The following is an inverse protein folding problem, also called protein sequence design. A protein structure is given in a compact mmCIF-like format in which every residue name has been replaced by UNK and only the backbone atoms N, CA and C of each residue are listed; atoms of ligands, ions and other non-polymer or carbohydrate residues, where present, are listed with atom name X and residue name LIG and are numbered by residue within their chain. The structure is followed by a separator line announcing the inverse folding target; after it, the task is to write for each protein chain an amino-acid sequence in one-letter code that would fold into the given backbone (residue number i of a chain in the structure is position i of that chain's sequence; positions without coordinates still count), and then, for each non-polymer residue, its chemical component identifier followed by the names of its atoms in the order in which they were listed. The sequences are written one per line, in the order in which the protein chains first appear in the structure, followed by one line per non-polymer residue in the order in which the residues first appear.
data_IF_901921995358
#
_entry.id   IF_901921995358
#
_cell.length_a   1.000
_cell.length_b   1.000
_cell.length_c   1.000
_cell.angle_alpha   90.00
_cell.angle_beta   90.00
_cell.angle_gamma   90.00
#
_symmetry.space_group_name_H-M   'P 1'
#
loop_
_entity.id
_entity.type
_entity.pdbx_description
1 polymer ?
#
# COMPACT_ATOMS: atom_id res chain seq x y z
N UNK A 1 22.49 -3.99 -24.40
CA UNK A 1 21.53 -3.20 -23.67
C UNK A 1 21.29 -3.93 -22.34
N UNK A 2 22.12 -2.45 -21.34
CA UNK A 2 22.36 -2.95 -19.73
C UNK A 2 20.93 -3.50 -19.41
N UNK A 3 21.05 -4.63 -18.63
CA UNK A 3 19.71 -4.59 -17.46
C UNK A 3 20.17 -3.97 -16.73
N UNK A 4 19.54 -3.04 -16.37
CA UNK A 4 19.81 -2.35 -14.69
C UNK A 4 19.04 -2.82 -13.99
N UNK A 5 19.91 -3.27 -12.55
CA UNK A 5 19.55 -3.50 -11.25
C UNK A 5 17.94 -3.15 -11.49
N UNK A 6 17.11 -4.13 -11.02
CA UNK A 6 15.23 -4.00 -10.61
C UNK A 6 15.57 -3.20 -9.42
N UNK A 7 15.27 -1.96 -9.72
CA UNK A 7 14.99 -0.76 -8.58
C UNK A 7 14.10 -1.72 -7.90
N UNK A 8 14.41 -1.99 -6.29
CA UNK A 8 13.62 -3.07 -5.61
C UNK A 8 11.85 -3.36 -5.47
N UNK A 9 11.74 -3.74 -6.00
CA UNK A 9 10.47 -4.02 -6.47
C UNK A 9 9.74 -4.61 -5.35
N UNK A 10 8.47 -4.84 -4.91
CA UNK A 10 7.68 -5.62 -4.49
C UNK A 10 6.32 -5.47 -4.33
N UNK A 11 5.42 -6.42 -4.75
CA UNK A 11 4.28 -6.39 -5.30
C UNK A 11 3.72 -7.54 -4.39
N UNK A 12 2.04 -6.70 -4.49
CA UNK A 12 1.47 -7.26 -2.83
C UNK A 12 -0.58 -7.12 -3.41
N UNK A 13 -0.74 -8.52 -3.20
CA UNK A 13 -2.20 -8.45 -3.55
C UNK A 13 -3.75 -7.83 -2.79
N UNK A 14 -3.97 -6.45 -3.06
CA UNK A 14 -4.82 -5.48 -2.38
C UNK A 14 -5.30 -6.31 -2.13
N UNK A 15 -6.27 -7.05 -2.04
CA UNK A 15 -7.52 -7.54 -1.41
C UNK A 15 -7.24 -9.10 -0.92
N UNK A 16 -6.62 -9.54 -1.12
CA UNK A 16 -6.10 -10.48 -0.15
C UNK A 16 -5.88 -10.47 1.48
N UNK A 17 -5.91 -9.32 1.83
CA UNK A 17 -6.04 -9.35 3.27
C UNK A 17 -7.08 -9.11 4.06
N UNK A 18 -8.09 -8.89 3.53
CA UNK A 18 -9.39 -8.98 3.75
C UNK A 18 -10.66 -9.32 3.57
N UNK A 19 -10.26 -10.76 2.86
CA UNK A 19 -11.12 -11.47 2.22
C UNK A 19 -11.76 -12.27 3.47
N UNK A 20 -13.23 -12.89 3.93
CA UNK A 20 -13.32 -13.71 4.68
C UNK A 20 -13.27 -15.40 4.55
N UNK A 21 -12.51 -15.74 4.83
CA UNK A 21 -12.53 -17.18 4.21
C UNK A 21 -13.59 -18.22 4.45
N UNK A 22 -14.97 -17.82 3.60
CA UNK A 22 -15.93 -18.16 3.87
C UNK A 22 -16.72 -18.35 2.58
N UNK A 23 -16.01 -19.24 1.89
CA UNK A 23 -16.92 -19.92 0.26
C UNK A 23 -16.29 -20.19 -0.11
N UNK A 24 -16.07 -21.61 -1.09
CA UNK A 24 -15.06 -21.89 -2.18
C UNK A 24 -15.62 -20.87 -3.68
N UNK A 25 -14.77 -21.01 -4.14
CA UNK A 25 -14.41 -20.39 -5.64
C UNK A 25 -15.47 -19.27 -5.84
N UNK A 26 -14.65 -17.83 -5.57
CA UNK A 26 -15.17 -17.14 -7.01
C UNK A 26 -13.90 -16.43 -7.41
N UNK A 27 -13.40 -16.22 -8.38
CA UNK A 27 -12.56 -15.02 -9.10
C UNK A 27 -12.92 -13.83 -9.34
N UNK A 28 -14.11 -13.89 -9.24
CA UNK A 28 -15.19 -12.34 -9.06
C UNK A 28 -15.11 -11.86 -7.17
N UNK A 29 -14.75 -11.71 -6.81
CA UNK A 29 -14.66 -11.25 -4.98
C UNK A 29 -13.18 -10.56 -5.01
N UNK A 30 -12.19 -11.27 -5.60
CA UNK A 30 -11.20 -10.42 -5.90
C UNK A 30 -11.23 -9.07 -7.19
N UNK A 31 -11.80 -9.50 -7.86
CA UNK A 31 -12.37 -8.07 -8.52
C UNK A 31 -13.35 -7.04 -8.29
N UNK A 32 -14.40 -7.67 -7.42
CA UNK A 32 -15.08 -6.40 -6.53
C UNK A 32 -14.47 -5.42 -6.18
N UNK A 33 -13.26 -6.27 -4.86
CA UNK A 33 -12.51 -5.22 -3.59
C UNK A 33 -11.53 -4.66 -4.76
N UNK A 34 -10.40 -5.05 -5.96
CA UNK A 34 -9.79 -4.41 -6.63
C UNK A 34 -10.07 -3.42 -7.17
N UNK A 35 -11.20 -3.34 -7.92
CA UNK A 35 -12.19 -2.42 -8.26
C UNK A 35 -12.01 -1.53 -6.95
N UNK A 36 -12.78 -1.12 -6.16
CA UNK A 36 -13.37 -0.57 -5.41
C UNK A 36 -12.18 0.02 -5.04
N UNK A 37 -11.35 -0.41 -4.30
CA UNK A 37 -9.78 -0.09 -4.01
C UNK A 37 -9.64 0.91 -5.07
N UNK A 38 -9.62 0.59 -6.14
CA UNK A 38 -8.78 1.33 -7.56
C UNK A 38 -9.90 2.51 -7.40
N UNK A 39 -11.01 2.69 -7.49
CA UNK A 39 -11.73 3.78 -7.44
C UNK A 39 -11.50 4.74 -6.39
N UNK A 40 -11.57 4.01 -4.87
CA UNK A 40 -11.41 4.86 -3.72
C UNK A 40 -9.82 5.62 -4.39
N UNK A 41 -8.45 4.80 -5.01
CA UNK A 41 -7.48 5.38 -5.46
C UNK A 41 -7.35 6.82 -5.98
N UNK A 42 -8.65 6.37 -7.06
CA UNK A 42 -8.78 7.44 -8.45
C UNK A 42 -9.17 8.92 -7.77
N UNK A 43 -10.00 8.51 -6.91
CA UNK A 43 -11.23 8.90 -6.29
C UNK A 43 -9.98 10.69 -5.25
N UNK A 44 -9.06 9.78 -4.79
CA UNK A 44 -8.06 10.40 -4.05
C UNK A 44 -7.27 11.53 -5.09
N UNK A 45 -7.35 11.22 -6.29
CA UNK A 45 -7.04 12.10 -7.18
C UNK A 45 -7.14 13.68 -7.49
N UNK A 46 -8.41 13.60 -6.95
CA UNK A 46 -9.53 15.17 -7.13
C UNK A 46 -9.41 15.93 -6.22
N UNK A 47 -8.59 15.39 -4.91
CA UNK A 47 -7.69 16.06 -3.70
C UNK A 47 -7.20 17.16 -4.41
N UNK A 48 -6.80 18.41 -3.19
CA UNK A 48 -5.31 18.76 -3.63
C UNK A 48 -4.81 19.07 -2.05
N UNK A 49 -3.90 18.08 -2.39
CA UNK A 49 -2.70 17.90 -1.66
C UNK A 49 -1.39 18.27 -1.55
N UNK A 50 -0.59 18.75 -0.87
CA UNK A 50 0.47 19.09 -0.63
C UNK A 50 1.52 17.82 0.15
N UNK A 51 2.46 17.62 -1.02
CA UNK A 51 3.48 16.87 -0.33
C UNK A 51 4.23 16.72 0.87
N UNK A 52 3.79 16.59 2.23
CA UNK A 52 4.50 16.79 3.36
C UNK A 52 4.50 15.51 4.21
N UNK A 53 5.67 15.16 4.71
CA UNK A 53 6.09 14.05 5.29
C UNK A 53 6.61 14.18 7.16
N UNK A 54 6.00 15.41 7.35
CA UNK A 54 6.93 16.21 8.65
C UNK A 54 5.75 14.67 9.39
N UNK A 55 6.67 14.16 10.70
CA UNK A 55 5.70 13.80 12.28
C UNK A 55 4.67 14.38 12.48
N UNK A 56 3.74 14.04 12.50
CA UNK A 56 2.48 14.76 13.18
C UNK A 56 1.78 13.50 14.53
N UNK A 57 1.26 14.31 15.84
CA UNK A 57 0.89 13.43 16.47
C UNK A 57 -0.61 13.13 16.10
N UNK A 58 -1.28 11.92 15.95
CA UNK A 58 -2.63 11.99 15.43
C UNK A 58 -3.48 10.97 16.30
N UNK A 59 -4.69 10.72 16.18
CA UNK A 59 -5.43 9.95 17.14
C UNK A 59 -5.51 8.43 16.63
N UNK A 60 -5.93 7.13 17.37
CA UNK A 60 -5.53 6.18 17.35
C UNK A 60 -6.60 5.40 18.02
N UNK A 61 -7.55 4.29 17.35
CA UNK A 61 -7.28 4.35 16.09
C UNK A 61 -8.40 5.41 15.27
N UNK A 62 -7.58 5.15 13.90
CA UNK A 62 -8.62 5.98 12.91
C UNK A 62 -8.46 7.64 12.48
N UNK A 63 -7.22 7.53 12.81
CA UNK A 63 -6.28 9.09 13.00
C UNK A 63 -5.66 9.38 11.53
N UNK A 64 -5.88 10.46 11.01
CA UNK A 64 -5.00 10.46 9.58
C UNK A 64 -4.63 12.04 9.84
N UNK A 65 -3.63 12.86 9.17
CA UNK A 65 -2.69 13.64 8.89
C UNK A 65 -3.70 14.64 8.47
N UNK A 66 -3.79 16.04 8.13
CA UNK A 66 -4.82 16.79 7.56
C UNK A 66 -4.99 16.51 6.16
N UNK A 67 -5.92 16.75 5.84
CA UNK A 67 -6.76 16.33 4.13
C UNK A 67 -6.09 16.69 3.01
N UNK A 68 -5.48 17.89 3.18
CA UNK A 68 -4.65 18.96 2.54
C UNK A 68 -3.27 18.78 2.78
N UNK A 69 -2.95 18.02 2.94
CA UNK A 69 -1.70 16.88 3.04
C UNK A 69 -1.24 15.56 3.11
N UNK A 70 -0.51 14.92 2.52
CA UNK A 70 0.00 13.96 2.21
C UNK A 70 1.28 13.07 1.46
N UNK A 71 1.41 11.83 1.96
CA UNK A 71 2.60 11.27 1.31
C UNK A 71 2.21 9.92 0.28
N UNK A 72 3.16 9.70 -0.53
CA UNK A 72 2.53 7.91 -0.84
C UNK A 72 1.94 7.15 -0.49
N UNK A 73 2.30 6.91 0.74
CA UNK A 73 1.26 6.01 1.74
C UNK A 73 0.24 6.35 1.92
N UNK A 74 0.07 7.65 2.23
CA UNK A 74 -1.28 8.59 2.62
C UNK A 74 -2.84 7.78 1.62
N UNK A 75 -2.11 7.88 0.48
CA UNK A 75 -2.86 7.69 -0.83
C UNK A 75 -3.45 6.30 -0.75
N UNK A 76 -2.64 5.17 -0.37
CA UNK A 76 -3.30 3.24 0.04
C UNK A 76 -3.67 3.57 1.28
N UNK A 77 -3.83 4.43 2.57
CA UNK A 77 -4.39 4.39 4.14
C UNK A 77 -6.02 4.70 3.55
N UNK A 78 -5.64 6.15 3.26
CA UNK A 78 -7.11 6.84 2.45
C UNK A 78 -7.92 6.09 1.47
N UNK A 79 -7.14 4.97 1.06
CA UNK A 79 -7.99 4.23 -0.28
C UNK A 79 -8.73 3.16 0.32
N UNK A 80 -8.31 2.50 1.61
CA UNK A 80 -7.98 1.28 2.04
C UNK A 80 -9.20 1.65 2.80
N UNK A 81 -9.22 3.32 3.99
CA UNK A 81 -10.04 3.50 4.81
C UNK A 81 -11.39 3.50 4.04
N UNK A 82 -11.64 4.26 3.03
CA UNK A 82 -12.86 4.55 2.04
C UNK A 82 -13.83 2.89 2.09
N UNK A 83 -12.99 2.14 2.04
CA UNK A 83 -13.48 0.71 2.00
C UNK A 83 -13.98 0.20 3.37
N UNK A 84 -13.47 0.81 3.95
CA UNK A 84 -13.80 0.21 6.05
C UNK A 84 -12.79 -0.15 6.27
N UNK A 85 -11.60 0.04 6.20
CA UNK A 85 -10.26 -1.06 6.78
C UNK A 85 -9.22 0.30 7.13
N UNK A 86 -9.17 0.16 8.71
CA UNK A 86 -7.78 1.24 9.01
C UNK A 86 -6.74 0.44 8.77
N UNK A 87 -5.93 0.64 7.86
CA UNK A 87 -4.60 0.52 8.11
C UNK A 87 -3.50 1.32 9.00
N UNK A 88 -4.26 2.10 9.77
CA UNK A 88 -3.52 2.62 10.63
C UNK A 88 -3.29 1.61 12.32
N UNK A 89 -4.70 1.29 12.32
CA UNK A 89 -4.91 0.20 13.21
C UNK A 89 -4.04 -1.31 12.89
N UNK A 90 -4.20 -1.78 12.15
CA UNK A 90 -3.93 -3.17 11.06
C UNK A 90 -2.18 -3.19 11.90
N UNK A 91 -1.47 -1.78 11.14
CA UNK A 91 -0.22 -2.20 10.64
C UNK A 91 0.24 -2.23 12.29
N UNK A 92 0.09 -1.14 12.70
CA UNK A 92 0.22 -1.21 14.68
C UNK A 92 0.30 -2.24 15.36
N UNK A 93 -0.99 -2.94 15.35
CA UNK A 93 -1.27 -3.97 16.08
C UNK A 93 -0.22 -5.39 15.66
N UNK A 94 -0.08 -5.35 14.52
CA UNK A 94 1.00 -6.47 13.68
C UNK A 94 1.80 -6.60 14.11
N UNK A 95 2.54 -5.20 13.63
CA UNK A 95 3.98 -4.61 14.43
C UNK A 95 3.99 -4.99 15.87
N UNK A 96 3.10 -4.66 16.91
CA UNK A 96 3.01 -4.77 18.37
C UNK A 96 3.43 -5.92 18.54
N UNK A 97 2.42 -6.79 17.57
CA UNK A 97 2.32 -8.33 18.24
C UNK A 97 4.12 -8.81 17.58
N UNK A 98 4.75 -8.62 16.60
CA UNK A 98 6.23 -9.07 15.81
C UNK A 98 6.89 -7.87 15.54
N UNK A 99 7.55 -7.24 16.76
CA UNK A 99 8.42 -5.49 16.61
C UNK A 99 9.45 -5.97 15.76
N UNK A 100 9.89 -7.41 16.35
CA UNK A 100 11.47 -7.32 15.22
C UNK A 100 11.34 -7.99 14.61
N UNK A 101 10.43 -8.63 13.84
CA UNK A 101 10.27 -8.28 12.31
C UNK A 101 9.90 -7.32 11.00
N UNK A 102 9.90 -6.34 11.38
CA UNK A 102 10.11 -4.72 11.18
C UNK A 102 11.37 -4.39 11.08
N UNK A 103 11.68 -3.46 9.90
CA UNK A 103 12.96 -3.26 10.08
C UNK A 103 12.99 -2.01 10.88
N UNK A 104 14.51 -1.81 11.51
CA UNK A 104 15.79 -1.32 12.32
C UNK A 104 15.48 -0.07 11.87
N UNK A 105 14.74 0.74 11.12
CA UNK A 105 16.00 1.73 10.44
C UNK A 105 15.92 3.20 10.61
N UNK A 106 14.85 2.67 12.45
CA UNK A 106 14.81 3.92 12.93
C UNK A 106 15.09 3.90 14.50
N UNK A 107 15.98 3.39 15.24
CA UNK A 107 16.35 3.07 16.08
C UNK A 107 15.13 3.06 17.69
N UNK A 108 13.78 2.48 16.78
CA UNK A 108 12.48 2.69 17.77
C UNK A 108 12.76 1.63 18.95
N UNK A 109 12.12 1.91 19.79
CA UNK A 109 11.99 0.42 20.84
C UNK A 109 11.04 -0.15 21.10
N UNK A 110 9.77 0.61 20.62
CA UNK A 110 8.50 -0.06 20.14
C UNK A 110 8.06 0.63 19.11
N UNK A 111 6.75 0.14 18.83
CA UNK A 111 5.74 0.74 17.50
C UNK A 111 5.21 2.30 18.18
N UNK A 112 4.80 2.92 17.32
CA UNK A 112 4.61 4.22 17.03
C UNK A 112 3.05 4.70 16.18
N UNK A 113 1.92 4.39 16.79
CA UNK A 113 0.86 4.61 15.89
C UNK A 113 0.55 5.77 15.19
N UNK A 114 1.71 6.91 15.45
CA UNK A 114 1.30 8.08 14.70
C UNK A 114 1.56 8.12 12.93
N UNK A 115 3.25 6.68 13.44
CA UNK A 115 3.65 6.61 12.03
C UNK A 115 4.23 5.63 11.39
N UNK A 116 3.66 4.47 12.30
CA UNK A 116 4.05 2.75 11.81
C UNK A 116 2.89 2.87 10.20
N UNK A 117 2.17 2.77 10.18
CA UNK A 117 1.39 3.02 8.57
C UNK A 117 1.86 3.68 7.61
N UNK A 118 2.14 4.46 8.12
CA UNK A 118 2.74 5.61 7.15
C UNK A 118 4.43 5.49 6.16
N UNK A 119 4.69 3.92 6.57
CA UNK A 119 6.11 4.07 5.99
C UNK A 119 6.62 2.65 5.31
N UNK A 120 6.75 3.14 3.96
CA UNK A 120 6.75 1.75 2.87
C UNK A 120 6.90 0.55 3.61
N UNK A 121 8.71 0.78 4.55
CA UNK A 121 8.98 -0.74 4.59
C UNK A 121 8.08 -1.69 5.91
N UNK A 122 7.63 -0.92 6.36
CA UNK A 122 6.35 -1.31 7.54
C UNK A 122 5.90 -1.94 6.42
N UNK A 123 4.38 -1.32 5.65
CA UNK A 123 3.85 -1.63 4.92
C UNK A 123 4.28 -3.03 3.55
N UNK A 124 5.51 -2.73 3.22
CA UNK A 124 5.81 -4.27 3.20
C UNK A 124 6.06 -5.42 3.68
N UNK A 125 6.69 -5.06 5.08
CA UNK A 125 6.77 -6.11 6.57
C UNK A 125 5.44 -6.74 6.01
N UNK A 126 4.25 -6.00 6.77
CA UNK A 126 3.27 -6.06 6.82
C UNK A 126 2.37 -6.81 6.10
N UNK A 127 2.48 -6.82 4.48
CA UNK A 127 1.33 -6.83 3.70
C UNK A 127 2.29 -8.85 3.29
N UNK A 128 3.06 -8.53 3.56
CA UNK A 128 4.20 -10.18 3.33
C UNK A 128 4.10 -11.04 4.15
N UNK A 129 3.72 -10.40 5.63
CA UNK A 129 3.43 -11.50 6.96
C UNK A 129 1.72 -11.73 6.62
N UNK A 130 1.22 -11.21 6.15
CA UNK A 130 -0.40 -11.59 5.61
C UNK A 130 -0.69 -12.02 4.42
N UNK A 131 0.71 -12.43 4.02
CA UNK A 131 0.43 -13.30 2.64
C UNK A 131 -0.14 -13.11 1.37
N UNK A 132 0.14 -11.50 1.30
CA UNK A 132 -0.71 -10.93 0.06
C UNK A 132 1.08 -10.87 -1.25
N UNK A 133 1.91 -11.22 -0.78
CA UNK A 133 3.12 -11.30 -1.64
C UNK A 133 2.74 -11.59 -3.30
N UNK A 134 2.85 -11.03 -4.19
CA UNK A 134 3.05 -11.65 -5.84
C UNK A 134 4.41 -11.41 -6.37
N UNK A 135 4.27 -12.49 -7.51
CA UNK A 135 5.95 -12.72 -8.31
C UNK A 135 6.28 -11.51 -8.42
N UNK A 136 7.27 -10.75 -8.63
CA UNK A 136 7.70 -9.89 -9.84
C UNK A 136 8.00 -10.43 -10.98
N UNK A 137 7.44 -9.44 -12.00
CA UNK A 137 8.10 -10.29 -13.21
C UNK A 137 7.72 -9.25 -14.20
N UNK A 138 8.33 -9.25 -15.54
CA UNK A 138 8.19 -8.01 -16.61
C UNK A 138 7.20 -7.97 -17.60
N UNK A 139 5.90 -9.08 -17.15
CA UNK A 139 5.60 -9.16 -17.99
C UNK A 139 3.72 -8.25 -17.54
N UNK A 140 3.78 -7.25 -17.94
CA UNK A 140 2.35 -6.66 -16.97
C UNK A 140 1.22 -6.60 -17.24
N UNK A 141 0.94 -8.18 -17.77
CA UNK A 141 -0.48 -8.23 -17.51
C UNK A 141 -0.88 -9.30 -16.20
N UNK A 142 0.48 -9.52 -15.63
CA UNK A 142 0.49 -10.06 -14.17
C UNK A 142 -0.22 -9.63 -12.86
N UNK A 143 -0.14 -8.09 -13.17
CA UNK A 143 -0.30 -6.59 -12.29
C UNK A 143 -1.85 -7.03 -12.21
N UNK A 144 -2.77 -6.49 -11.57
CA UNK A 144 -3.98 -6.24 -11.96
C UNK A 144 -4.76 -5.07 -11.02
N UNK A 145 -5.78 -4.68 -11.18
CA UNK A 145 -6.52 -3.59 -10.52
C UNK A 145 -6.36 -3.55 -9.25
N UNK A 146 -6.01 -3.28 -8.20
CA UNK A 146 -5.66 -3.45 -6.91
C UNK A 146 -4.71 -3.53 -6.31
N UNK A 147 -3.80 -4.24 -7.02
CA UNK A 147 -2.59 -4.97 -6.38
C UNK A 147 -1.57 -3.22 -5.83
N UNK A 148 -0.39 -3.77 -5.00
CA UNK A 148 0.17 -2.34 -4.39
C UNK A 148 1.68 -2.92 -4.75
N UNK A 149 2.32 -1.99 -5.34
CA UNK A 149 3.63 -2.12 -5.89
C UNK A 149 4.44 -0.84 -4.90
N UNK A 150 5.08 -1.45 -5.11
CA UNK A 150 6.71 -0.70 -4.02
C UNK A 150 7.80 -0.63 -4.86
N UNK A 151 8.36 0.31 -4.61
CA UNK A 151 9.77 0.74 -5.76
C UNK A 151 10.28 1.52 -4.72
N UNK A 152 12.06 1.79 -5.57
CA UNK A 152 12.85 2.64 -5.24
C UNK A 152 12.68 4.26 -6.22
N UNK A 153 12.65 5.17 -6.06
CA UNK A 153 12.66 6.50 -6.71
C UNK A 153 14.50 6.68 -7.01
N UNK A 154 14.65 7.40 -8.13
CA UNK A 154 15.94 7.77 -8.71
C UNK A 154 16.60 8.42 -7.44
N UNK A 155 16.32 9.32 -6.05
CA UNK A 155 17.18 9.78 -5.05
C UNK A 155 16.52 8.03 -4.24
N UNK A 156 16.43 7.24 -4.27
CA UNK A 156 16.49 5.86 -3.11
C UNK A 156 15.74 5.93 -2.22
N UNK A 157 14.43 6.70 -2.40
CA UNK A 157 13.49 6.78 -1.21
C UNK A 157 12.25 5.51 -2.08
N UNK A 158 11.95 4.84 -0.63
CA UNK A 158 10.83 3.98 -0.94
C UNK A 158 9.67 4.57 -1.00
N UNK A 159 8.63 4.29 -1.94
CA UNK A 159 7.53 4.58 -2.67
C UNK A 159 6.79 3.13 -2.64
N UNK A 160 5.12 3.95 -3.02
CA UNK A 160 4.41 2.67 -3.02
C UNK A 160 3.07 3.19 -3.84
N UNK A 161 2.81 2.50 -4.81
CA UNK A 161 1.33 3.14 -6.04
C UNK A 161 0.19 1.55 -5.51
N UNK A 162 -0.93 2.30 -6.10
CA UNK A 162 -1.96 0.91 -6.29
C UNK A 162 -2.18 1.63 -7.79
N UNK A 163 -2.36 -0.19 -8.52
CA UNK A 163 -2.34 -0.62 -9.70
C UNK A 163 -4.05 -0.06 -10.30
N UNK A 164 -4.24 0.61 -10.77
CA UNK A 164 -5.62 1.10 -11.37
C UNK A 164 -5.86 0.65 -12.92
N UNK A 165 -7.16 0.93 -13.11
CA UNK A 165 -8.29 -0.09 -13.97
C UNK A 165 -8.32 1.35 -14.74
N UNK A 166 -7.14 2.27 -15.32
CA UNK A 166 -6.67 3.12 -16.40
C UNK A 166 -5.76 2.10 -17.20
N UNK A 167 -5.61 2.09 -18.46
CA UNK A 167 -4.68 1.59 -19.28
C UNK A 167 -3.63 2.90 -19.50
N UNK A 168 -2.17 2.70 -19.68
CA UNK A 168 -0.88 3.57 -19.84
C UNK A 168 -1.71 3.88 -21.36
N UNK A 169 -0.58 5.37 -21.48
CA UNK A 169 -0.71 5.99 -23.15
C UNK A 169 -0.65 5.21 -24.19
N UNK A 170 0.28 4.09 -23.61
CA UNK A 170 1.45 2.88 -24.59
C UNK A 170 0.50 1.63 -24.81
N UNK A 171 -0.63 1.64 -24.24
CA UNK A 171 -1.89 0.73 -24.57
C UNK A 171 -1.35 -0.57 -23.88
N UNK A 172 -0.17 -0.67 -22.93
CA UNK A 172 0.46 -2.06 -22.39
C UNK A 172 0.34 -2.60 -20.97
N UNK A 173 -0.15 -1.38 -20.31
CA UNK A 173 -0.18 -1.96 -18.52
C UNK A 173 -0.95 -1.10 -18.20
N UNK A 174 -1.63 -1.66 -17.05
CA UNK A 174 -2.26 -0.34 -16.15
C UNK A 174 -1.46 0.41 -15.23
N UNK A 175 -1.94 1.87 -15.30
CA UNK A 175 -1.07 2.90 -14.45
C UNK A 175 -1.34 2.57 -13.24
#
# INVERSE_FOLDING_TARGET
MAAGTPALCHVFNGGRLFLIPSRPNHAGQNSTFGQALTQAALERTRHNVRYDGAYRKIAYPGGDVPDDTGVCTDVVIRSYRALGIDLQKEVHEEMKAHFSAYPDNWGLKQTDPNIDHRRVPNLQVFFKRKGASLKITDNPKDYRPGDLVTWRLDNHLPHIGIVVNRISPDGERHR
#
